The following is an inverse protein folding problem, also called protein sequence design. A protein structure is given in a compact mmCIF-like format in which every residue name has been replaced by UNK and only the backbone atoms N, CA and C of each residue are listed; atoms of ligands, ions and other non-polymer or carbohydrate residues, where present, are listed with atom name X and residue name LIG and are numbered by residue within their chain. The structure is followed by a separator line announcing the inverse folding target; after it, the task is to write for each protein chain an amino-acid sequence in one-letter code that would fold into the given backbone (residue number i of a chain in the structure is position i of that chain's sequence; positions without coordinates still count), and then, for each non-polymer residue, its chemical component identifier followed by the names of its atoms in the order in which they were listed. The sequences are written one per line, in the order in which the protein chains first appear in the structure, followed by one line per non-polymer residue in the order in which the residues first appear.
data_IF_794330620763
#
_entry.id   IF_794330620763
#
_cell.length_a   1.000
_cell.length_b   1.000
_cell.length_c   1.000
_cell.angle_alpha   90.00
_cell.angle_beta   90.00
_cell.angle_gamma   90.00
#
_symmetry.space_group_name_H-M   'P 1'
#
loop_
_entity.id
_entity.type
_entity.pdbx_description
1 polymer ?
#
# COMPACT_ATOMS: atom_id res chain seq x y z
N UNK A 1 8.46 1.66 -7.60
CA UNK A 1 7.03 1.03 -7.45
C UNK A 1 6.37 1.24 -6.02
N UNK A 2 5.89 1.41 -5.58
CA UNK A 2 5.24 1.82 -4.19
C UNK A 2 4.23 1.18 -3.71
N UNK A 3 3.98 0.57 -2.81
CA UNK A 3 3.31 0.46 -2.03
C UNK A 3 2.70 0.62 -0.82
N UNK A 4 1.45 1.35 -0.81
CA UNK A 4 1.17 2.33 0.14
C UNK A 4 -0.54 2.03 0.86
N UNK A 5 -0.98 2.22 2.15
CA UNK A 5 -2.13 2.57 2.93
C UNK A 5 -1.71 3.54 3.74
N UNK A 6 -3.67 3.77 3.79
CA UNK A 6 -3.35 4.80 4.93
C UNK A 6 -4.48 4.20 6.35
N UNK A 7 -4.36 4.82 7.31
CA UNK A 7 -4.87 4.15 8.55
C UNK A 7 -6.65 5.05 8.95
N UNK A 8 -6.99 3.76 9.21
CA UNK A 8 -8.47 4.51 9.33
C UNK A 8 -8.46 5.06 10.86
N UNK A 9 -9.53 6.00 10.97
CA UNK A 9 -10.37 6.20 12.26
C UNK A 9 -8.37 7.93 12.08
N UNK A 10 -8.06 7.76 10.93
CA UNK A 10 -7.39 9.01 10.70
C UNK A 10 -7.39 10.40 9.92
N UNK A 11 -6.50 11.20 9.97
CA UNK A 11 -7.49 12.36 8.92
C UNK A 11 -8.00 11.99 7.88
N UNK A 12 -8.73 12.15 7.23
CA UNK A 12 -9.52 11.59 5.92
C UNK A 12 -8.39 12.56 4.59
N UNK A 13 -8.45 13.92 5.03
CA UNK A 13 -7.62 14.74 4.15
C UNK A 13 -6.04 14.32 3.58
N UNK A 14 -5.95 13.63 4.32
CA UNK A 14 -4.08 12.95 4.44
C UNK A 14 -4.02 12.16 3.17
N UNK A 15 -5.50 11.21 3.46
CA UNK A 15 -5.47 10.11 1.96
C UNK A 15 -5.59 10.55 0.53
N UNK A 16 -5.99 12.19 0.09
CA UNK A 16 -5.97 12.56 -1.13
C UNK A 16 -4.60 13.07 -1.09
N UNK A 17 -3.77 13.66 -0.79
CA UNK A 17 -2.46 13.87 -0.78
C UNK A 17 -1.41 12.86 -1.09
N UNK A 18 -2.09 11.80 -0.20
CA UNK A 18 -0.92 10.80 -0.16
C UNK A 18 -1.18 10.19 -1.33
N UNK A 19 -2.18 9.77 -2.05
CA UNK A 19 -2.97 9.23 -3.60
C UNK A 19 -1.79 10.19 -4.51
N UNK A 20 -2.37 11.40 -4.27
CA UNK A 20 -1.65 12.19 -5.32
C UNK A 20 -0.19 12.58 -5.17
N UNK A 21 0.64 12.41 -4.37
CA UNK A 21 1.97 12.45 -3.95
C UNK A 21 2.64 10.93 -4.69
N UNK A 22 1.96 9.93 -4.40
CA UNK A 22 2.42 8.09 -4.67
C UNK A 22 2.37 8.53 -5.86
N UNK A 23 1.02 8.93 -6.58
CA UNK A 23 0.88 8.22 -7.99
C UNK A 23 2.12 9.20 -9.09
N UNK A 24 2.08 10.71 -8.56
CA UNK A 24 2.87 11.55 -9.28
C UNK A 24 4.54 11.01 -9.07
N UNK A 25 4.82 10.73 -7.80
CA UNK A 25 6.50 10.12 -7.90
C UNK A 25 6.59 9.27 -8.36
N UNK A 26 6.21 8.41 -8.69
CA UNK A 26 6.07 6.72 -8.79
C UNK A 26 5.96 6.48 -10.05
N UNK A 27 6.28 5.26 -10.48
CA UNK A 27 5.74 4.99 -11.80
C UNK A 27 5.15 3.83 -11.52
N UNK A 28 4.59 3.12 -10.69
CA UNK A 28 3.51 2.25 -10.01
C UNK A 28 3.05 2.92 -9.06
N UNK A 29 2.27 2.11 -8.91
CA UNK A 29 1.67 1.93 -7.62
C UNK A 29 0.22 1.11 -6.90
N UNK A 30 0.79 0.59 -5.83
CA UNK A 30 -0.29 0.02 -5.66
C UNK A 30 -1.00 0.36 -4.01
N UNK A 31 -1.86 0.98 -4.14
CA UNK A 31 -2.85 1.29 -3.01
C UNK A 31 -3.40 -0.09 -2.37
N UNK A 32 -3.21 -0.13 -0.57
CA UNK A 32 -3.51 -1.32 -0.02
C UNK A 32 -4.27 -0.75 1.30
N UNK A 33 -3.96 -2.09 2.07
CA UNK A 33 -4.07 -1.21 3.99
C UNK A 33 -3.66 -1.30 4.32
N UNK A 34 -3.51 -0.42 5.51
CA UNK A 34 -2.49 -0.06 6.65
C UNK A 34 -3.23 -0.58 7.75
N UNK A 35 -3.89 0.09 8.71
CA UNK A 35 -4.81 -0.21 9.81
C UNK A 35 -5.78 -0.03 9.96
N UNK A 36 -6.75 -0.57 8.75
CA UNK A 36 -8.09 0.31 8.41
C UNK A 36 -9.03 0.23 9.88
N UNK A 37 -8.88 -0.44 10.63
CA UNK A 37 -9.87 -0.57 12.37
C UNK A 37 -10.85 -0.41 11.86
N UNK A 38 -11.72 0.31 12.22
CA UNK A 38 -13.47 0.15 12.18
C UNK A 38 -14.02 0.70 10.79
N UNK A 39 -13.12 1.32 10.18
CA UNK A 39 -13.31 1.45 8.74
C UNK A 39 -13.31 0.75 7.56
N UNK A 40 -14.10 0.44 6.56
CA UNK A 40 -14.01 -0.29 5.30
C UNK A 40 -12.81 0.12 4.68
N UNK A 41 -11.67 -1.00 4.54
CA UNK A 41 -10.29 -0.64 3.85
C UNK A 41 -10.48 -0.50 2.55
N UNK A 42 -11.83 -1.25 1.84
CA UNK A 42 -11.89 0.07 0.44
C UNK A 42 -11.94 1.14 0.07
N UNK A 43 -13.01 1.62 1.01
CA UNK A 43 -13.44 3.29 1.68
C UNK A 43 -11.90 4.02 1.65
N UNK A 44 -11.41 3.58 2.31
CA UNK A 44 -10.06 4.56 2.46
C UNK A 44 -9.00 4.24 0.97
N UNK A 45 -8.99 3.33 0.79
CA UNK A 45 -8.28 3.35 -0.50
C UNK A 45 -8.74 4.60 -1.31
N UNK A 46 -10.26 4.27 -1.71
CA UNK A 46 -11.05 5.25 -2.79
C UNK A 46 -10.62 6.74 -2.50
N UNK A 47 -10.75 6.94 -0.97
CA UNK A 47 -9.94 8.35 -1.00
C UNK A 47 -8.66 8.52 -1.35
N UNK A 48 -7.67 7.42 -1.34
CA UNK A 48 -6.77 7.75 -1.76
C UNK A 48 -6.54 7.72 -3.37
N UNK A 49 -7.47 7.37 -4.22
CA UNK A 49 -7.60 6.92 -5.37
C UNK A 49 -8.18 8.41 -5.73
N UNK A 50 -9.23 9.15 -4.95
CA UNK A 50 -9.91 10.20 -5.21
C UNK A 50 -8.71 11.70 -5.46
N UNK A 51 -7.34 11.04 -5.09
CA UNK A 51 -6.33 12.65 -5.05
C UNK A 51 -5.53 11.92 -6.50
N UNK A 52 -5.95 11.14 -6.89
CA UNK A 52 -5.04 10.85 -7.95
C UNK A 52 -5.35 11.22 -9.65
N UNK A 53 -4.67 12.30 -10.09
CA UNK A 53 -4.77 12.77 -11.07
C UNK A 53 -4.69 11.55 -12.73
N UNK A 54 -6.11 12.49 -13.87
CA UNK A 54 -6.49 11.33 -14.64
C UNK A 54 -5.45 10.78 -15.39
N UNK A 55 -4.34 11.63 -15.50
CA UNK A 55 -2.76 11.29 -16.11
C UNK A 55 -2.09 10.63 -15.29
N UNK A 56 -2.41 10.12 -14.20
CA UNK A 56 -1.75 8.98 -13.53
C UNK A 56 -2.75 7.82 -12.69
N UNK A 57 -3.61 7.93 -13.92
CA UNK A 57 -4.52 6.52 -13.30
C UNK A 57 -4.11 5.28 -14.09
N UNK A 58 -3.62 5.01 -14.61
CA UNK A 58 -3.11 3.92 -15.28
C UNK A 58 -2.15 3.64 -14.81
N UNK A 59 -1.05 4.17 -13.63
CA UNK A 59 -0.24 3.44 -12.85
C UNK A 59 -0.84 2.73 -11.69
N UNK A 60 -2.03 2.99 -11.42
CA UNK A 60 -2.57 2.27 -10.39
C UNK A 60 -3.13 0.86 -10.02
N UNK A 61 -3.05 0.34 -9.44
CA UNK A 61 -2.92 -1.40 -8.62
C UNK A 61 -3.79 -0.71 -7.03
N UNK A 62 -5.02 -1.17 -7.16
CA UNK A 62 -5.79 -1.64 -5.70
C UNK A 62 -6.02 -2.80 -4.98
N UNK A 63 -5.36 -2.92 -4.06
CA UNK A 63 -5.50 -4.93 -3.53
C UNK A 63 -5.39 -4.56 -2.20
N UNK A 64 -6.52 -5.11 -1.39
CA UNK A 64 -6.79 -4.91 0.23
C UNK A 64 -6.18 -5.90 0.56
N UNK A 65 -5.62 -6.85 0.17
CA UNK A 65 -4.77 -7.20 1.18
C UNK A 65 -3.23 -7.28 0.63
N UNK A 66 -2.92 -6.47 2.29
CA UNK A 66 -1.76 -6.15 1.93
C UNK A 66 -0.50 -7.24 2.00
N UNK A 67 -0.58 -8.44 2.16
CA UNK A 67 0.52 -9.16 1.75
C UNK A 67 0.47 -9.54 0.09
N UNK A 68 -0.85 -9.60 -0.19
CA UNK A 68 -1.18 -9.80 -1.60
C UNK A 68 -0.32 -8.84 -2.72
N UNK A 69 -0.64 -7.38 -1.89
CA UNK A 69 -0.46 -5.93 -2.52
C UNK A 69 1.49 -6.33 -2.84
N UNK A 70 2.15 -6.46 -1.20
CA UNK A 70 3.63 -6.63 -1.53
C UNK A 70 3.94 -8.08 -2.10
N UNK A 71 3.52 -9.24 -2.67
CA UNK A 71 3.80 -10.10 -3.37
C UNK A 71 3.70 -9.58 -4.96
N UNK A 72 2.52 -8.99 -5.03
CA UNK A 72 2.14 -8.10 -6.30
C UNK A 72 3.40 -7.08 -7.22
N UNK A 73 3.51 -6.69 -5.92
CA UNK A 73 4.61 -5.59 -6.41
C UNK A 73 6.04 -6.11 -6.93
N UNK A 74 6.69 -7.18 -5.75
CA UNK A 74 7.59 -8.16 -6.15
C UNK A 74 7.57 -8.89 -7.38
N UNK A 75 6.47 -9.09 -7.74
CA UNK A 75 6.43 -10.24 -8.84
C UNK A 75 6.67 -9.08 -10.56
N UNK A 76 6.22 -7.58 -10.24
CA UNK A 76 5.85 -6.73 -11.24
C UNK A 76 7.47 -6.23 -11.13
N UNK A 77 8.36 -5.82 -10.52
CA UNK A 77 9.41 -4.90 -10.09
C UNK A 77 10.70 -6.09 -11.41
N UNK A 78 11.22 -4.98 -11.86
CA UNK A 78 12.42 -5.55 -12.75
C UNK A 78 13.51 -5.17 -12.05
N UNK A 79 14.72 -5.62 -12.47
CA UNK A 79 15.93 -5.49 -12.22
C UNK A 79 16.43 -4.29 -12.16
N UNK A 80 16.91 -3.52 -11.30
CA UNK A 80 17.28 -2.03 -11.65
C UNK A 80 16.08 -1.17 -10.31
N UNK A 81 14.80 -1.94 -10.28
CA UNK A 81 13.66 -0.69 -9.77
C UNK A 81 14.16 -0.74 -8.50
N UNK A 82 13.11 0.43 -7.28
CA UNK A 82 13.19 0.31 -6.28
C UNK A 82 12.06 -0.04 -5.88
N UNK A 83 12.12 -0.84 -4.72
CA UNK A 83 10.56 -1.32 -4.27
C UNK A 83 10.42 -0.59 -3.22
N UNK A 84 9.19 0.37 -2.84
CA UNK A 84 9.07 1.17 -1.64
C UNK A 84 7.98 0.44 -0.72
N UNK A 85 7.79 0.07 0.12
CA UNK A 85 6.58 -0.02 0.62
C UNK A 85 6.46 0.67 1.82
N UNK A 86 5.79 1.39 2.34
CA UNK A 86 5.48 2.56 2.66
C UNK A 86 4.15 2.53 3.79
N UNK A 87 4.28 3.08 5.07
CA UNK A 87 2.79 3.43 5.81
C UNK A 87 3.24 2.77 7.46
N UNK A 88 3.58 1.20 7.45
CA UNK A 88 4.05 0.34 8.42
C UNK A 88 5.84 0.71 9.25
N UNK A 89 6.30 0.64 8.21
CA UNK A 89 7.88 0.59 8.58
C UNK A 89 8.03 -0.82 9.35
N UNK A 90 8.94 -0.64 10.60
CA UNK A 90 8.68 -1.79 11.65
C UNK A 90 7.95 -2.15 12.15
N UNK A 91 6.49 -1.74 12.09
CA UNK A 91 5.21 -2.45 12.83
C UNK A 91 5.48 -3.67 12.49
N UNK A 92 5.32 -4.59 13.39
CA UNK A 92 4.95 -5.65 13.10
C UNK A 92 3.20 -6.39 13.36
N UNK A 93 2.12 -5.49 12.81
CA UNK A 93 0.65 -6.16 13.01
C UNK A 93 0.28 -5.35 12.42
N UNK A 94 -0.88 -5.64 11.93
CA UNK A 94 -2.02 -4.88 11.13
C UNK A 94 -3.54 -4.92 11.90
N UNK A 95 -3.90 -3.94 12.53
CA UNK A 95 -5.32 -3.85 13.72
C UNK A 95 -6.54 -3.93 12.28
N UNK A 96 -6.91 -4.80 12.70
CA UNK A 96 -8.26 -4.68 11.16
C UNK A 96 -9.56 -4.59 12.24
N UNK A 97 -10.39 -3.83 12.33
CA UNK A 97 -11.71 -4.01 13.56
C UNK A 97 -11.07 -3.06 14.78
N UNK A 98 -11.32 -4.32 15.55
CA UNK A 98 -10.86 -4.40 17.14
C UNK A 98 -9.55 -5.66 17.39
N UNK A 99 -9.03 -6.10 15.96
CA UNK A 99 -8.02 -7.54 16.24
C UNK A 99 -6.95 -6.92 15.63
N UNK A 100 -5.85 -7.28 16.65
CA UNK A 100 -4.09 -6.83 16.40
C UNK A 100 -3.82 -8.68 15.30
N UNK A 101 -3.35 -8.62 14.15
CA UNK A 101 -3.05 -9.35 13.62
C UNK A 101 -1.30 -9.18 13.28
N UNK A 102 -0.80 -9.70 13.74
CA UNK A 102 0.93 -10.03 13.33
C UNK A 102 0.64 -10.10 12.19
N UNK A 103 1.83 -9.26 11.52
CA UNK A 103 2.08 -8.37 10.23
C UNK A 103 3.30 -8.06 10.48
N UNK A 104 4.44 -8.52 9.06
CA UNK A 104 5.90 -7.42 9.18
C UNK A 104 5.83 -6.90 7.94
N UNK A 105 6.26 -6.11 7.63
CA UNK A 105 6.33 -5.78 5.91
C UNK A 105 7.73 -6.30 5.18
N UNK A 106 8.62 -6.00 6.46
CA UNK A 106 10.20 -6.28 5.78
C UNK A 106 10.36 -8.10 5.71
N UNK A 107 9.34 -9.17 6.66
CA UNK A 107 9.63 -10.20 6.12
C UNK A 107 8.96 -10.69 5.20
N UNK A 108 8.02 -10.16 4.99
CA UNK A 108 6.92 -10.93 3.54
C UNK A 108 7.96 -10.37 2.48
N UNK A 109 8.59 -8.72 2.08
CA UNK A 109 9.20 -8.79 1.24
C UNK A 109 10.33 -9.04 1.10
N UNK A 110 10.81 -9.69 2.30
CA UNK A 110 12.53 -10.68 1.75
C UNK A 110 11.96 -11.88 1.94
N UNK A 111 11.11 -12.64 1.89
CA UNK A 111 10.44 -13.81 1.50
C UNK A 111 10.16 -13.98 0.07
N UNK A 112 9.64 -12.87 -0.35
CA UNK A 112 9.18 -13.05 -1.72
C UNK A 112 10.26 -12.36 -3.01
N UNK A 113 10.95 -11.70 -2.51
CA UNK A 113 12.23 -11.24 -3.31
C UNK A 113 13.43 -12.44 -2.96
N UNK A 114 13.37 -13.02 -2.14
CA UNK A 114 13.82 -14.75 -2.09
C UNK A 114 13.31 -15.81 -3.33
N UNK A 115 12.36 -15.38 -3.47
CA UNK A 115 11.24 -16.51 -4.30
C UNK A 115 11.43 -16.09 -5.89
N UNK A 116 11.64 -14.94 -6.23
CA UNK A 116 11.77 -14.35 -7.34
C UNK A 116 13.11 -14.14 -8.45
N UNK A 117 14.01 -14.33 -7.52
CA UNK A 117 15.27 -14.50 -7.92
C UNK A 117 15.56 -15.70 -8.99
#
# INVERSE_FOLDING_TARGET
ITVVGCGGGRDRAKRLKMGSIASRLSQKVIFTSDNPRDEDPKSIIEDMIAGVDDADKSKILNIVDREEAIVKASKVAKPNDILLVAGKGHEKYQIIKSKKIRFNDKEILTQTLKMAV
#
